data_IF_601696638464
#
_entry.id   IF_601696638464
#
_cell.length_a   1.000
_cell.length_b   1.000
_cell.length_c   1.000
_cell.angle_alpha   90.00
_cell.angle_beta   90.00
_cell.angle_gamma   90.00
#
_symmetry.space_group_name_H-M   'P 1'
#
loop_
_entity.id
_entity.type
_entity.pdbx_description
1 polymer ?
#
# COMPACT_ATOMS: atom_id res chain seq x y z
N UNK A 1 2.09 14.98 -6.81
CA UNK A 1 2.00 13.73 -6.32
C UNK A 1 2.52 12.98 -8.18
N UNK A 2 3.51 12.29 -8.47
CA UNK A 2 3.76 11.94 -9.76
C UNK A 2 3.46 10.28 -9.41
N UNK A 3 4.12 9.76 -8.34
CA UNK A 3 3.93 8.24 -8.46
C UNK A 3 3.37 8.31 -7.07
N UNK A 4 2.71 6.91 -7.33
CA UNK A 4 1.78 6.33 -6.25
C UNK A 4 2.30 4.64 -6.01
N UNK A 5 2.82 4.53 -4.95
CA UNK A 5 2.89 2.57 -4.63
C UNK A 5 1.70 2.55 -3.59
N UNK A 6 1.48 1.65 -4.18
CA UNK A 6 0.09 1.06 -3.02
C UNK A 6 0.57 -0.43 -2.47
N UNK A 7 0.77 -0.55 -1.58
CA UNK A 7 1.48 -1.98 -1.13
C UNK A 7 0.24 -2.87 0.04
N UNK A 8 -0.39 -3.83 -0.18
CA UNK A 8 -1.31 -4.43 0.39
C UNK A 8 -0.28 -5.53 1.87
N UNK A 9 -1.05 -5.47 3.08
CA UNK A 9 0.29 -5.49 4.09
C UNK A 9 -0.14 -7.34 3.70
N UNK A 10 1.32 -8.01 4.22
CA UNK A 10 1.77 -9.09 4.10
C UNK A 10 0.81 -9.75 5.05
N UNK A 11 1.16 -11.54 4.60
CA UNK A 11 0.25 -12.51 5.40
C UNK A 11 0.46 -12.13 6.80
N UNK A 12 -0.88 -11.86 7.26
CA UNK A 12 -1.03 -11.83 8.98
C UNK A 12 -1.55 -13.44 9.58
N UNK A 13 -1.24 -13.80 10.76
CA UNK A 13 -1.39 -14.82 11.61
C UNK A 13 -3.27 -14.79 11.59
N UNK A 14 -3.97 -16.22 11.44
CA UNK A 14 -5.15 -16.03 11.40
C UNK A 14 -5.74 -15.30 12.61
N UNK A 15 -7.13 -14.80 12.50
CA UNK A 15 -8.04 -14.25 13.65
C UNK A 15 -8.34 -15.61 14.60
N UNK A 16 -7.86 -15.49 16.09
CA UNK A 16 -8.91 -16.54 16.73
C UNK A 16 -9.93 -15.94 17.23
N UNK A 17 -10.89 -16.44 18.23
CA UNK A 17 -11.96 -16.19 18.69
C UNK A 17 -11.52 -14.81 20.14
N UNK A 18 -12.03 -14.43 20.05
CA UNK A 18 -11.71 -12.97 21.29
C UNK A 18 -10.72 -11.96 20.41
N UNK A 19 -10.15 -12.74 19.82
CA UNK A 19 -8.76 -11.60 19.38
C UNK A 19 -8.99 -10.00 18.84
N UNK A 20 -8.57 -9.06 18.36
CA UNK A 20 -8.98 -7.69 18.30
C UNK A 20 -8.04 -8.13 16.84
N UNK A 21 -8.66 -8.17 15.63
CA UNK A 21 -8.10 -8.25 14.29
C UNK A 21 -7.04 -7.09 14.29
N UNK A 22 -7.11 -5.89 14.97
CA UNK A 22 -5.89 -4.94 14.67
C UNK A 22 -4.45 -4.91 14.99
N UNK A 23 -4.17 -6.00 16.07
CA UNK A 23 -3.05 -6.40 16.55
C UNK A 23 -3.02 -7.94 16.50
N UNK A 24 -3.74 -8.03 14.94
CA UNK A 24 -2.85 -9.55 14.48
C UNK A 24 -1.42 -8.73 13.66
N UNK A 25 -0.58 -10.15 14.16
CA UNK A 25 1.11 -10.04 13.46
C UNK A 25 0.93 -10.60 12.22
N UNK A 26 2.21 -10.12 11.60
CA UNK A 26 2.57 -10.93 10.62
C UNK A 26 3.08 -12.45 10.91
N UNK A 27 2.26 -13.53 10.07
CA UNK A 27 3.13 -14.89 10.08
C UNK A 27 4.88 -14.59 9.67
N UNK A 28 5.31 -16.01 10.20
CA UNK A 28 6.87 -15.60 9.41
C UNK A 28 6.82 -15.67 7.85
N UNK A 29 5.98 -16.33 7.61
CA UNK A 29 6.03 -16.01 5.92
C UNK A 29 5.86 -14.27 5.53
N UNK A 30 4.90 -13.78 5.97
CA UNK A 30 4.40 -12.54 5.86
C UNK A 30 5.73 -11.59 6.41
N UNK A 31 6.49 -11.99 6.93
CA UNK A 31 7.90 -10.88 7.49
C UNK A 31 8.76 -11.44 6.20
N UNK A 32 8.95 -12.33 5.66
CA UNK A 32 9.54 -12.60 4.40
C UNK A 32 8.79 -11.73 3.15
N UNK A 33 8.05 -12.18 3.19
CA UNK A 33 6.96 -11.39 2.12
C UNK A 33 6.88 -9.92 1.82
N UNK A 34 7.13 -9.24 3.38
CA UNK A 34 7.25 -7.54 3.49
C UNK A 34 9.03 -7.61 2.96
N UNK A 35 9.99 -8.02 3.51
CA UNK A 35 10.96 -7.95 3.22
C UNK A 35 11.32 -7.98 1.64
N UNK A 36 10.78 -8.99 0.79
CA UNK A 36 10.91 -9.55 -0.48
C UNK A 36 10.29 -7.91 -1.33
N UNK A 37 9.10 -7.26 -0.52
CA UNK A 37 8.28 -6.26 -1.13
C UNK A 37 9.63 -4.69 -1.65
N UNK A 38 10.41 -4.70 -0.07
CA UNK A 38 11.29 -3.76 -0.12
C UNK A 38 12.15 -3.99 -1.09
N UNK A 39 12.93 -5.15 -1.02
CA UNK A 39 14.00 -5.05 -1.61
C UNK A 39 13.60 -4.94 -3.48
N UNK A 40 12.41 -5.50 -3.87
CA UNK A 40 12.16 -5.06 -4.71
C UNK A 40 11.98 -3.70 -5.36
N UNK A 41 11.45 -2.70 -4.77
CA UNK A 41 11.04 -1.19 -4.14
C UNK A 41 12.42 -0.83 -5.01
N UNK A 42 13.58 -1.28 -3.89
CA UNK A 42 14.86 -1.25 -3.95
C UNK A 42 15.57 -0.90 -5.20
N UNK A 43 15.11 -2.56 -5.76
CA UNK A 43 15.85 -2.45 -6.94
C UNK A 43 15.16 -2.03 -8.14
N UNK A 44 13.88 -1.59 -7.87
CA UNK A 44 13.04 -0.91 -9.10
C UNK A 44 13.28 0.55 -9.42
N UNK A 45 13.97 1.09 -7.82
CA UNK A 45 14.76 2.70 -7.76
C UNK A 45 13.22 3.24 -7.73
N UNK A 46 11.93 2.57 -7.05
CA UNK A 46 10.90 3.34 -6.35
C UNK A 46 10.93 4.26 -4.95
N UNK A 47 11.51 5.06 -4.23
CA UNK A 47 11.60 5.73 -3.20
C UNK A 47 10.59 6.62 -2.99
N UNK A 48 9.87 6.56 -1.61
CA UNK A 48 8.94 7.03 -1.45
C UNK A 48 9.45 8.90 -0.42
N UNK A 49 8.67 9.65 -0.76
CA UNK A 49 8.80 10.72 0.20
C UNK A 49 8.23 10.99 1.31
N UNK A 50 6.95 10.45 1.22
CA UNK A 50 5.76 10.15 2.20
C UNK A 50 5.44 8.21 2.14
N UNK A 51 5.21 8.38 3.30
CA UNK A 51 4.49 7.06 3.43
C UNK A 51 2.96 7.06 4.39
N UNK A 52 2.08 6.80 3.92
CA UNK A 52 1.06 6.59 5.06
C UNK A 52 0.85 5.35 5.43
N UNK A 53 0.23 4.80 6.41
CA UNK A 53 0.36 3.58 6.84
C UNK A 53 -1.12 3.24 7.62
N UNK A 54 -1.89 1.99 7.49
CA UNK A 54 -2.92 1.55 8.24
C UNK A 54 -2.37 1.60 9.70
N UNK A 55 -2.75 1.96 10.84
CA UNK A 55 -2.46 1.30 11.96
C UNK A 55 -2.32 -0.27 12.57
N UNK A 56 -2.90 -0.67 11.93
CA UNK A 56 -2.73 -2.25 12.06
C UNK A 56 -1.61 -2.52 12.36
N UNK A 57 -1.48 -3.69 12.91
CA UNK A 57 -0.30 -3.96 13.37
C UNK A 57 0.49 -4.72 12.19
N UNK A 58 -0.49 -5.56 11.63
CA UNK A 58 -0.05 -6.71 10.18
C UNK A 58 0.66 -5.29 9.30
N UNK A 59 -0.13 -4.02 8.90
CA UNK A 59 0.56 -2.94 8.01
C UNK A 59 1.52 -2.31 8.73
N UNK A 60 2.15 -1.86 10.23
CA UNK A 60 2.93 -1.49 10.28
C UNK A 60 4.22 -2.53 10.11
N UNK A 61 4.09 -3.43 10.39
CA UNK A 61 4.94 -4.52 10.66
C UNK A 61 5.61 -4.78 8.94
N UNK A 62 4.47 -4.61 7.96
CA UNK A 62 4.87 -4.71 6.54
C UNK A 62 5.55 -3.44 6.07
N UNK A 63 5.30 -2.55 6.59
CA UNK A 63 5.57 -0.74 6.02
C UNK A 63 7.12 -1.36 6.77
N UNK A 64 7.48 -1.14 8.17
CA UNK A 64 8.86 -1.41 8.82
C UNK A 64 9.58 -1.91 7.96
N UNK A 65 9.42 -3.21 7.99
CA UNK A 65 10.01 -4.49 7.14
C UNK A 65 10.22 -4.30 5.52
N UNK A 66 8.87 -3.45 5.38
CA UNK A 66 9.64 -3.09 3.44
C UNK A 66 10.60 -1.93 3.61
N UNK A 67 10.43 -0.76 4.70
CA UNK A 67 11.35 0.17 3.99
C UNK A 67 12.30 0.08 5.08
N UNK A 68 13.02 -1.29 5.46
CA UNK A 68 14.42 -1.33 5.73
C UNK A 68 15.58 -1.30 4.98
N UNK A 69 14.73 -2.10 3.79
CA UNK A 69 15.40 -2.07 2.13
C UNK A 69 15.34 -1.12 1.40
N UNK A 70 15.21 0.36 1.92
CA UNK A 70 15.44 1.69 1.12
C UNK A 70 16.15 2.66 2.29
N UNK A 71 17.32 2.86 1.31
CA UNK A 71 17.76 3.84 2.37
C UNK A 71 17.51 5.24 2.15
N UNK A 72 17.49 6.36 3.41
CA UNK A 72 16.56 7.08 4.25
C UNK A 72 15.07 7.05 3.55
N UNK A 73 14.27 6.25 3.74
CA UNK A 73 13.06 6.33 4.11
C UNK A 73 12.64 7.03 4.49
N UNK A 74 11.10 7.67 4.69
CA UNK A 74 10.86 8.40 5.76
C UNK A 74 10.01 7.46 6.73
N UNK A 75 9.33 8.50 7.89
CA UNK A 75 9.41 7.30 9.02
C UNK A 75 7.35 6.93 9.04
N UNK A 76 6.81 6.09 8.58
CA UNK A 76 5.38 6.11 8.39
C UNK A 76 4.31 7.18 9.20
N UNK A 77 3.64 7.79 8.29
CA UNK A 77 2.60 8.18 9.42
C UNK A 77 1.47 7.62 9.17
N UNK A 78 0.97 7.29 10.38
CA UNK A 78 -0.16 6.46 10.96
C UNK A 78 -1.54 7.13 10.12
N UNK A 79 -2.41 7.03 9.36
CA UNK A 79 -3.78 7.00 9.28
C UNK A 79 -4.63 6.32 9.36
N UNK A 80 -5.57 6.38 10.55
CA UNK A 80 -6.49 5.71 11.20
C UNK A 80 -7.57 5.39 10.15
N UNK A 81 -8.08 6.26 8.70
CA UNK A 81 -8.92 6.01 7.92
C UNK A 81 -8.44 5.19 6.68
N UNK A 82 -7.53 4.55 7.21
CA UNK A 82 -6.93 3.58 6.48
C UNK A 82 -7.46 2.14 6.06
N UNK A 83 -7.68 1.67 7.95
CA UNK A 83 -8.53 0.68 8.36
C UNK A 83 -10.01 0.81 7.64
N UNK A 84 -10.30 -0.35 6.99
CA UNK A 84 -11.83 -0.62 6.27
C UNK A 84 -12.05 0.69 5.09
N UNK A 85 -11.16 1.33 4.50
CA UNK A 85 -11.42 2.41 3.56
C UNK A 85 -11.77 1.53 2.31
N UNK A 86 -12.73 2.17 1.81
CA UNK A 86 -13.69 2.56 0.80
C UNK A 86 -12.07 3.00 -0.54
N UNK A 87 -12.30 2.52 -1.96
CA UNK A 87 -11.46 3.31 -2.54
C UNK A 87 -11.52 5.03 -2.70
N UNK A 88 -13.28 5.55 -2.53
CA UNK A 88 -13.17 7.14 -2.27
C UNK A 88 -12.67 7.70 -1.15
N UNK A 89 -12.61 6.55 -0.20
CA UNK A 89 -11.96 7.19 1.21
C UNK A 89 -10.26 7.41 1.11
N UNK A 90 -10.19 6.49 0.50
CA UNK A 90 -8.10 6.29 0.13
C UNK A 90 -7.98 7.38 -0.66
N UNK A 91 -8.78 7.95 -1.79
CA UNK A 91 -8.08 8.55 -2.78
C UNK A 91 -8.83 10.35 -1.98
N UNK A 92 -9.66 10.50 -1.10
CA UNK A 92 -9.73 11.37 -0.54
C UNK A 92 -8.50 11.93 0.67
N UNK A 93 -7.76 10.67 1.39
CA UNK A 93 -6.78 10.92 2.17
C UNK A 93 -5.57 11.60 0.97
N UNK A 94 -5.35 10.28 0.42
CA UNK A 94 -3.98 11.13 -0.77
C UNK A 94 -4.60 12.24 -1.28
N UNK A 95 -5.81 12.83 -1.61
CA UNK A 95 -5.30 14.04 -2.37
C UNK A 95 -4.98 15.59 -1.28
N UNK A 96 -4.75 14.64 0.27
CA UNK A 96 -4.01 15.65 1.18
C UNK A 96 -2.93 16.08 1.56
N UNK A 97 -2.37 14.70 0.76
CA UNK A 97 -0.80 14.48 0.09
C UNK A 97 -0.23 15.14 -1.34
N UNK A 98 -1.15 15.66 -2.20
CA UNK A 98 -0.65 16.00 -3.38
C UNK A 98 0.67 17.07 -3.10
N UNK A 99 1.39 17.32 -2.25
CA UNK A 99 2.53 18.04 -2.07
C UNK A 99 3.88 16.92 -2.67
N UNK A 100 3.53 16.09 -1.83
CA UNK A 100 4.55 14.72 -2.31
C UNK A 100 4.88 14.34 -3.62
N UNK A 101 6.15 14.28 -3.85
CA UNK A 101 6.16 13.24 -5.18
C UNK A 101 6.10 12.21 -4.98
N UNK A 102 6.20 11.19 -4.43
CA UNK A 102 6.15 10.20 -4.06
C UNK A 102 5.80 9.62 -2.95
N UNK A 103 4.64 8.89 -3.14
CA UNK A 103 3.82 8.38 -1.88
C UNK A 103 3.48 7.11 -1.98
N UNK A 104 3.31 6.58 -0.52
CA UNK A 104 3.16 4.96 -0.55
C UNK A 104 2.48 4.85 0.32
N UNK A 105 1.32 3.80 0.08
CA UNK A 105 0.50 3.85 1.13
C UNK A 105 0.18 2.60 1.39
N UNK A 106 0.40 1.84 2.75
CA UNK A 106 0.43 0.22 3.22
C UNK A 106 -1.37 0.27 3.76
N UNK A 107 -2.20 -0.40 3.19
CA UNK A 107 -3.31 -0.82 3.65
C UNK A 107 -3.95 -2.14 3.32
N UNK A 108 -5.00 -2.34 2.73
CA UNK A 108 -6.15 -3.68 3.15
C UNK A 108 -6.61 -3.93 1.58
N UNK A 109 -6.90 -5.02 1.66
CA UNK A 109 -7.84 -5.41 0.45
C UNK A 109 -9.31 -5.24 1.54
N UNK A 110 -10.20 -4.96 0.35
CA UNK A 110 -10.56 -4.69 -0.93
C UNK A 110 -10.19 -3.26 -1.41
N UNK A 111 -10.25 -2.62 0.06
CA UNK A 111 -9.55 -1.17 -1.15
C UNK A 111 -8.53 -0.88 -1.28
N UNK A 112 -7.24 -1.27 -1.07
CA UNK A 112 -6.17 -1.27 -2.13
C UNK A 112 -6.02 -1.79 -3.62
N UNK A 113 -6.50 -3.22 -3.82
CA UNK A 113 -6.87 -3.83 -5.02
C UNK A 113 -8.14 -2.62 -5.81
N UNK A 114 -8.70 -2.16 -5.17
CA UNK A 114 -10.17 -1.41 -5.83
C UNK A 114 -9.85 -0.41 -6.07
N UNK A 115 -8.71 0.12 -5.61
CA UNK A 115 -8.27 1.71 -5.74
C UNK A 115 -7.19 1.83 -6.96
N UNK A 116 -5.96 0.64 -7.18
CA UNK A 116 -5.87 0.27 -8.63
C UNK A 116 -6.55 0.50 -9.49
N UNK A 117 -7.31 -0.41 -9.71
CA UNK A 117 -8.61 -0.58 -10.31
C UNK A 117 -9.65 0.45 -10.59
N UNK A 118 -9.72 1.57 -9.84
CA UNK A 118 -10.28 2.92 -9.80
C UNK A 118 -9.58 3.56 -10.49
N UNK A 119 -8.41 3.86 -10.37
CA UNK A 119 -7.12 5.39 -10.75
C UNK A 119 -6.59 4.53 -12.11
N UNK A 120 -6.65 3.01 -12.70
CA UNK A 120 -6.16 2.55 -13.79
C UNK A 120 -7.37 2.45 -14.96
N UNK A 121 -8.24 2.14 -14.65
CA UNK A 121 -9.42 1.50 -15.59
C UNK A 121 -10.29 2.57 -14.99
N UNK A 122 -10.28 3.55 -14.41
CA UNK A 122 -11.96 4.34 -14.22
C UNK A 122 -12.97 3.76 -12.95
N UNK A 123 -12.90 2.65 -12.58
CA UNK A 123 -14.05 1.40 -12.03
C UNK A 123 -13.29 1.06 -11.03
N UNK A 124 -13.66 0.93 -9.72
CA UNK A 124 -13.35 -0.34 -8.78
C UNK A 124 -13.82 -1.29 -8.52
N UNK A 125 -14.60 -2.21 -10.00
CA UNK A 125 -15.01 -2.96 -9.72
C UNK A 125 -14.13 -4.22 -10.66
N UNK A 126 -13.60 -3.28 -11.46
CA UNK A 126 -12.34 -4.14 -12.34
C UNK A 126 -11.01 -4.57 -12.13
N UNK A 127 -10.68 -5.04 -11.25
CA UNK A 127 -9.88 -5.24 -10.20
C UNK A 127 -9.36 -6.60 -10.58
N UNK A 128 -7.65 -6.89 -10.91
CA UNK A 128 -6.88 -8.02 -10.82
C UNK A 128 -6.58 -8.89 -9.95
N UNK A 129 -7.08 -8.25 -8.81
CA UNK A 129 -6.26 -9.39 -7.17
C UNK A 129 -5.29 -8.79 -6.85
N UNK A 130 -4.98 -8.72 -5.32
CA UNK A 130 -3.44 -8.51 -5.07
C UNK A 130 -3.74 -9.60 -3.35
N UNK A 131 -2.51 -10.60 -4.07
CA UNK A 131 -1.93 -11.29 -2.94
C UNK A 131 -1.42 -10.37 -1.61
N UNK A 132 -1.28 -11.17 -0.26
CA UNK A 132 -0.71 -10.65 0.86
C UNK A 132 0.80 -9.94 0.05
N UNK A 133 1.27 -8.94 0.53
CA UNK A 133 2.42 -8.47 0.05
C UNK A 133 2.48 -7.90 -1.17
N UNK A 134 1.57 -7.93 -2.23
CA UNK A 134 1.87 -7.51 -3.05
C UNK A 134 2.00 -5.88 -3.36
N UNK A 135 2.04 -5.28 -4.50
CA UNK A 135 2.09 -3.90 -4.45
C UNK A 135 2.18 -3.82 -5.65
N UNK A 136 1.68 -2.03 -6.64
CA UNK A 136 1.50 -1.65 -7.25
C UNK A 136 2.37 -0.24 -7.78
N UNK A 137 2.96 0.29 -8.49
CA UNK A 137 3.47 1.53 -9.12
C UNK A 137 2.85 1.73 -10.04
N UNK A 138 1.97 3.49 -9.59
CA UNK A 138 1.26 3.41 -10.95
C UNK A 138 1.84 5.15 -10.59
N UNK A 139 2.34 5.69 -11.93
CA UNK A 139 2.56 6.57 -12.75
C UNK A 139 1.29 7.64 -12.61
N UNK A 140 1.06 8.88 -12.18
CA UNK A 140 0.24 9.80 -12.06
C UNK A 140 0.33 11.08 -12.66
N UNK A 141 -0.43 12.06 -13.68
CA UNK A 141 0.10 12.97 -14.34
C UNK A 141 0.03 14.27 -13.81
N UNK A 142 0.01 14.02 -12.41
CA UNK A 142 -0.37 14.99 -11.47
C UNK A 142 -1.86 14.83 -11.22
N UNK A 143 -2.59 14.31 -11.50
CA UNK A 143 -3.83 13.78 -10.96
C UNK A 143 -4.23 12.73 -10.46
N UNK A 144 -4.97 12.46 -9.05
CA UNK A 144 -5.55 11.16 -8.58
C UNK A 144 -7.14 11.13 -9.62
N UNK A 145 -7.38 11.72 -10.82
CA UNK A 145 -8.64 11.50 -11.13
C UNK A 145 -8.59 9.62 -11.89
N UNK A 146 -9.72 9.19 -11.46
CA UNK A 146 -10.25 7.99 -11.84
C UNK A 146 -10.31 7.33 -13.11
N UNK A 147 -8.92 6.55 -13.92
CA UNK A 147 -8.92 6.04 -15.32
C UNK A 147 -7.93 6.70 -16.02
N UNK A 148 -6.90 7.70 -14.86
CA UNK A 148 -6.08 8.68 -14.99
C UNK A 148 -4.54 8.27 -15.09
N UNK A 149 -4.48 7.13 -14.19
CA UNK A 149 -2.95 6.35 -13.62
C UNK A 149 -2.62 5.42 -14.79
N UNK A 150 -1.07 5.65 -14.84
CA UNK A 150 -0.64 4.12 -15.56
C UNK A 150 0.16 3.08 -14.76
N UNK A 151 -0.18 2.01 -14.76
CA UNK A 151 -0.05 0.68 -14.21
C UNK A 151 1.70 0.94 -14.56
N UNK A 152 2.51 1.41 -13.58
CA UNK A 152 4.29 1.11 -14.36
C UNK A 152 5.00 -0.17 -13.84
N UNK A 153 3.92 -0.84 -12.89
CA UNK A 153 4.54 -2.28 -11.87
C UNK A 153 3.39 -2.89 -11.61
N UNK A 154 3.00 -4.14 -11.19
CA UNK A 154 2.93 -4.88 -10.27
C UNK A 154 3.70 -5.86 -10.38
N UNK A 155 3.75 -6.29 -8.96
CA UNK A 155 4.48 -7.33 -8.26
C UNK A 155 3.12 -7.75 -7.19
N UNK A 156 4.35 -9.36 -6.90
CA UNK A 156 4.13 -10.30 -5.67
C UNK A 156 5.26 -10.79 -5.45
N UNK A 157 4.79 -11.40 -4.05
CA UNK A 157 5.79 -12.40 -3.68
C UNK A 157 5.68 -13.92 -3.83
#
# INVERSE_FOLDING_TARGET
MHELILLRHAEAVPIERGDDDQQRALSARGEQEAQAAGLWLAAHGSRPDRVLCSPARRTDETARLALAAIEAAPVPQMAAEIYDASPGELLALLDQHGDAGTVMLVGHNPGIERLVALLVEGRSDDFRGMPPGALAVLHLNDSLEPGHARLDAFWSP
#
